data_IF_787401561251
#
_entry.id   IF_787401561251
#
_cell.length_a   1.000
_cell.length_b   1.000
_cell.length_c   1.000
_cell.angle_alpha   90.00
_cell.angle_beta   90.00
_cell.angle_gamma   90.00
#
_symmetry.space_group_name_H-M   'P 1'
#
loop_
_entity.id
_entity.type
_entity.pdbx_description
1 polymer ?
#
# COMPACT_ATOMS: atom_id res chain seq x y z
N UNK A 1 -9.92 -6.32 -11.09
CA UNK A 1 -10.14 -5.83 -9.35
C UNK A 1 -9.61 -6.20 -8.61
N UNK A 2 -9.01 -4.77 -7.88
CA UNK A 2 -8.20 -5.14 -6.43
C UNK A 2 -9.20 -4.53 -5.47
N UNK A 3 -8.95 -5.22 -4.06
CA UNK A 3 -9.49 -4.77 -2.82
C UNK A 3 -9.23 -4.89 -2.06
N UNK A 4 -9.08 -3.77 -0.84
CA UNK A 4 -8.55 -3.68 0.37
C UNK A 4 -9.22 -3.99 1.58
N UNK A 5 -8.37 -4.33 2.59
CA UNK A 5 -9.28 -4.23 4.03
C UNK A 5 -8.36 -3.91 4.75
N UNK A 6 -9.23 -3.42 6.06
CA UNK A 6 -8.46 -2.90 7.33
C UNK A 6 -8.73 -3.55 8.19
N UNK A 7 -8.00 -4.05 8.95
CA UNK A 7 -7.90 -4.95 10.16
C UNK A 7 -7.77 -4.38 11.78
N UNK A 8 -8.17 -3.95 12.95
CA UNK A 8 -8.07 -2.87 13.56
C UNK A 8 -8.60 -1.59 14.02
N UNK A 9 -9.51 -1.19 12.70
CA UNK A 9 -10.22 -0.55 12.61
C UNK A 9 -10.78 -0.02 13.76
N UNK A 10 -11.38 1.43 14.24
CA UNK A 10 -11.82 1.91 15.66
C UNK A 10 -13.36 0.72 16.10
N UNK A 11 -13.64 0.52 16.74
CA UNK A 11 -14.79 -0.47 17.40
C UNK A 11 -15.21 -1.90 16.29
N UNK A 12 -13.90 -1.79 15.31
CA UNK A 12 -14.33 -3.16 14.73
C UNK A 12 -14.24 -4.45 15.80
N UNK A 13 -14.86 -5.66 15.44
CA UNK A 13 -15.32 -6.59 15.60
C UNK A 13 -15.03 -7.84 15.28
N UNK A 14 -15.21 -8.82 15.24
CA UNK A 14 -15.03 -10.18 14.27
C UNK A 14 -16.17 -10.65 13.55
N UNK A 15 -17.17 -10.35 14.07
CA UNK A 15 -18.15 -9.98 13.04
C UNK A 15 -18.68 -9.27 11.84
N UNK A 16 -17.89 -8.00 12.28
CA UNK A 16 -17.39 -7.21 11.21
C UNK A 16 -16.18 -7.96 9.75
N UNK A 17 -15.17 -8.46 10.71
CA UNK A 17 -14.40 -9.38 10.03
C UNK A 17 -14.97 -10.32 9.28
N UNK A 18 -16.01 -11.11 9.59
CA UNK A 18 -16.43 -12.42 8.74
C UNK A 18 -17.34 -11.75 7.94
N UNK A 19 -18.22 -10.58 8.21
CA UNK A 19 -19.05 -10.20 6.98
C UNK A 19 -18.51 -9.24 6.11
N UNK A 20 -17.32 -8.98 6.18
CA UNK A 20 -16.72 -8.39 5.13
C UNK A 20 -15.46 -9.64 4.10
N UNK A 21 -15.19 -10.36 4.97
CA UNK A 21 -14.89 -12.05 4.03
C UNK A 21 -16.21 -12.57 3.14
N UNK A 22 -17.21 -11.97 3.75
CA UNK A 22 -18.25 -13.25 3.20
C UNK A 22 -18.57 -12.54 2.09
N UNK A 23 -18.81 -10.78 1.93
CA UNK A 23 -18.34 -10.22 1.00
C UNK A 23 -17.47 -10.29 -0.40
N UNK A 24 -16.13 -10.30 0.34
CA UNK A 24 -15.17 -10.75 -0.64
C UNK A 24 -14.89 -12.21 -1.29
N UNK A 25 -15.41 -13.29 -0.66
CA UNK A 25 -16.15 -14.63 -1.21
C UNK A 25 -16.89 -14.41 -2.30
N UNK A 26 -17.75 -13.84 -1.95
CA UNK A 26 -18.83 -13.47 -2.88
C UNK A 26 -18.79 -13.06 -4.64
N UNK A 27 -17.93 -11.90 -4.54
CA UNK A 27 -17.53 -11.31 -5.16
C UNK A 27 -16.42 -11.76 -5.65
N UNK A 28 -15.56 -12.13 -5.56
CA UNK A 28 -14.57 -13.09 -6.25
C UNK A 28 -13.36 -11.87 -6.60
N UNK A 29 -12.64 -10.26 -6.21
CA UNK A 29 -12.25 -9.84 -7.22
C UNK A 29 -10.68 -10.67 -7.30
N UNK A 30 -10.27 -10.07 -8.25
CA UNK A 30 -8.97 -11.03 -8.83
C UNK A 30 -7.59 -10.56 -7.79
N UNK A 31 -7.51 -9.87 -7.00
CA UNK A 31 -6.82 -9.17 -5.44
C UNK A 31 -7.11 -8.54 -4.61
N UNK A 32 -7.42 -9.36 -3.47
CA UNK A 32 -7.11 -8.79 -2.06
C UNK A 32 -6.05 -9.16 -1.21
N UNK A 33 -6.16 -8.02 -0.49
CA UNK A 33 -5.12 -7.02 0.66
C UNK A 33 -5.83 -7.15 1.89
N UNK A 34 -5.12 -7.82 2.54
CA UNK A 34 -5.34 -7.66 4.19
C UNK A 34 -4.30 -6.52 4.70
N UNK A 35 -4.32 -5.38 5.09
CA UNK A 35 -3.83 -4.65 5.80
C UNK A 35 -4.26 -4.21 7.41
N UNK A 36 -3.11 -4.04 7.80
CA UNK A 36 -3.48 -3.78 9.85
C UNK A 36 -3.14 -2.51 9.85
N UNK A 37 -4.50 -1.96 11.04
CA UNK A 37 -4.46 -0.66 11.02
C UNK A 37 -3.06 -0.19 11.73
N UNK A 38 -2.47 1.19 10.91
CA UNK A 38 -1.03 1.98 11.57
C UNK A 38 -1.83 3.04 11.37
N UNK A 39 -1.35 3.66 12.86
CA UNK A 39 -1.85 4.77 13.11
C UNK A 39 -0.70 6.06 12.66
N UNK A 40 -1.38 6.81 12.12
CA UNK A 40 -0.53 7.91 11.13
C UNK A 40 -0.70 9.55 11.74
N UNK A 41 0.22 10.40 12.26
CA UNK A 41 0.05 11.19 13.01
C UNK A 41 -0.61 12.33 11.99
N UNK A 42 -1.19 12.93 12.25
CA UNK A 42 -2.13 14.19 11.10
C UNK A 42 -2.95 13.42 10.29
N UNK A 43 -3.47 11.89 10.80
CA UNK A 43 -4.55 11.41 10.71
C UNK A 43 -6.15 11.94 11.73
N UNK A 44 -7.06 11.62 10.96
CA UNK A 44 -8.27 12.11 11.87
C UNK A 44 -8.51 11.18 13.22
N UNK A 45 -8.06 9.89 12.74
CA UNK A 45 -8.29 9.01 13.75
C UNK A 45 -7.39 9.14 15.00
N UNK A 46 -5.47 9.88 14.59
CA UNK A 46 -4.91 10.40 15.57
C UNK A 46 -5.33 11.33 16.11
N UNK A 47 -5.73 12.18 15.67
CA UNK A 47 -6.05 13.69 16.44
C UNK A 47 -7.39 13.61 17.12
N UNK A 48 -8.64 13.07 16.47
CA UNK A 48 -9.67 12.06 17.37
C UNK A 48 -9.32 11.57 18.46
N UNK A 49 -8.01 11.13 19.04
CA UNK A 49 -7.76 10.76 20.12
C UNK A 49 -8.78 9.01 20.14
N UNK A 50 -8.67 8.35 18.78
CA UNK A 50 -9.51 7.32 18.74
C UNK A 50 -9.08 6.04 19.15
N UNK A 51 -7.81 6.07 19.92
CA UNK A 51 -6.68 4.93 19.90
C UNK A 51 -7.22 4.05 21.38
N UNK A 52 -8.06 4.58 22.10
CA UNK A 52 -8.50 3.42 22.86
C UNK A 52 -9.68 2.66 22.31
N UNK A 53 -9.86 3.19 21.40
CA UNK A 53 -11.80 2.36 20.62
C UNK A 53 -10.76 1.40 19.53
N UNK A 54 -9.68 1.47 19.46
CA UNK A 54 -8.54 0.40 18.68
C UNK A 54 -8.94 -1.37 19.50
N UNK A 55 -9.08 -2.20 18.26
CA UNK A 55 -9.01 -3.73 19.23
C UNK A 55 -7.49 -3.58 20.01
N UNK A 56 -7.88 -4.96 20.98
CA UNK A 56 -6.19 -5.35 21.25
C UNK A 56 -6.09 -6.26 20.26
N UNK A 57 -4.28 -6.24 20.07
CA UNK A 57 -3.94 -6.48 19.03
C UNK A 57 -4.17 -8.23 18.83
N UNK A 58 -4.41 -8.81 19.94
CA UNK A 58 -5.02 -10.21 19.99
C UNK A 58 -6.62 -10.64 18.86
N UNK A 59 -6.72 -9.43 19.19
CA UNK A 59 -8.10 -9.80 18.24
C UNK A 59 -7.78 -8.94 17.05
N UNK A 60 -7.32 -8.58 16.67
CA UNK A 60 -6.77 -7.99 15.42
C UNK A 60 -5.72 -9.22 14.81
N UNK A 61 -4.86 -10.14 15.15
CA UNK A 61 -4.38 -11.09 14.95
C UNK A 61 -5.00 -12.10 14.22
N UNK A 62 -6.02 -12.48 15.19
CA UNK A 62 -7.67 -12.78 14.77
C UNK A 62 -8.22 -12.90 13.66
N UNK A 63 -8.43 -11.50 13.81
CA UNK A 63 -9.27 -10.64 11.88
C UNK A 63 -8.05 -11.09 10.91
N UNK A 64 -7.02 -10.70 11.35
CA UNK A 64 -5.77 -11.43 9.82
C UNK A 64 -5.69 -12.72 9.91
N UNK A 65 -5.67 -13.77 10.77
CA UNK A 65 -5.73 -14.91 10.75
C UNK A 65 -6.74 -16.08 9.97
N UNK A 66 -7.95 -15.50 10.32
CA UNK A 66 -9.34 -15.60 9.74
C UNK A 66 -9.55 -15.19 8.29
N UNK A 67 -9.44 -14.03 8.39
CA UNK A 67 -9.15 -13.71 6.89
C UNK A 67 -8.32 -14.27 5.74
N UNK A 68 -7.09 -14.46 5.87
CA UNK A 68 -6.07 -15.68 5.71
C UNK A 68 -6.62 -16.93 5.27
N UNK A 69 -7.05 -17.97 6.25
CA UNK A 69 -8.24 -19.31 6.24
C UNK A 69 -9.01 -18.99 5.43
N UNK A 70 -9.91 -17.92 5.11
CA UNK A 70 -11.26 -17.73 4.24
C UNK A 70 -10.84 -17.56 2.63
N UNK A 71 -9.67 -16.57 2.52
CA UNK A 71 -9.22 -16.38 1.27
C UNK A 71 -8.95 -17.73 0.54
N UNK A 72 -7.36 -18.35 1.06
CA UNK A 72 -7.07 -19.84 0.79
C UNK A 72 -8.37 -20.95 0.72
N UNK A 73 -9.23 -20.65 1.31
CA UNK A 73 -10.58 -21.59 1.06
C UNK A 73 -10.98 -21.12 -0.09
N UNK A 74 -11.08 -20.07 -0.27
CA UNK A 74 -11.62 -19.47 -1.29
C UNK A 74 -10.97 -19.36 -3.09
N UNK A 75 -9.49 -20.23 -2.62
CA UNK A 75 -8.52 -20.52 -4.18
C UNK A 75 -7.26 -19.15 -3.48
N UNK A 76 -7.61 -18.54 -3.06
CA UNK A 76 -6.69 -17.33 -3.07
C UNK A 76 -5.57 -17.78 -2.55
N UNK A 77 -4.02 -17.20 -3.34
CA UNK A 77 -2.72 -17.69 -3.03
C UNK A 77 -2.02 -16.56 -2.44
N UNK A 78 -1.20 -16.28 -1.32
CA UNK A 78 -0.55 -14.76 -0.89
C UNK A 78 0.44 -14.88 -2.28
N UNK A 79 0.76 -13.56 -2.48
CA UNK A 79 1.71 -13.28 -3.46
C UNK A 79 2.68 -11.98 -3.72
N UNK A 80 2.09 -10.61 -2.89
CA UNK A 80 3.07 -9.96 -1.91
C UNK A 80 2.49 -9.99 -0.72
N UNK A 81 3.98 -9.05 0.33
CA UNK A 81 4.04 -8.90 1.29
C UNK A 81 4.56 -7.39 1.36
N UNK A 82 4.00 -6.62 2.01
CA UNK A 82 4.65 -5.59 2.75
C UNK A 82 4.71 -5.07 4.48
N UNK A 83 5.52 -4.67 4.96
CA UNK A 83 5.62 -3.55 6.41
C UNK A 83 5.21 -2.76 6.25
N UNK A 84 4.23 -1.75 7.33
CA UNK A 84 4.29 -0.55 7.69
C UNK A 84 5.01 -0.41 9.07
N UNK A 85 5.84 1.11 8.84
CA UNK A 85 6.29 1.67 10.16
C UNK A 85 4.93 2.11 11.05
N UNK A 86 4.92 1.57 12.30
CA UNK A 86 4.21 2.05 12.57
C UNK A 86 2.32 1.62 13.37
N UNK A 87 2.03 0.47 12.74
CA UNK A 87 1.48 -0.71 13.33
C UNK A 87 1.94 -1.33 14.99
N UNK A 88 0.42 -1.08 15.29
CA UNK A 88 0.17 -1.88 16.79
C UNK A 88 0.14 -3.65 16.28
N UNK A 89 1.39 -4.64 17.21
CA UNK A 89 1.57 -5.84 16.84
C UNK A 89 2.80 -6.32 15.83
N UNK A 90 2.87 -4.95 14.97
CA UNK A 90 3.98 -5.87 14.06
C UNK A 90 3.46 -6.61 12.96
N UNK A 91 2.13 -6.76 12.82
CA UNK A 91 1.72 -7.37 11.70
C UNK A 91 1.88 -7.31 10.12
N UNK A 92 1.64 -8.44 9.00
CA UNK A 92 2.06 -8.35 8.10
C UNK A 92 0.64 -8.04 6.95
N UNK A 93 1.25 -7.03 6.35
CA UNK A 93 -0.27 -6.63 5.40
C UNK A 93 0.87 -7.52 3.97
N UNK A 94 -0.19 -8.24 3.60
CA UNK A 94 -0.11 -9.77 2.33
C UNK A 94 -1.51 -9.40 1.87
N UNK A 95 -0.84 -9.35 0.39
CA UNK A 95 -2.17 -9.48 -0.57
C UNK A 95 -2.08 -10.75 -1.01
N UNK A 96 -2.75 -11.14 -1.42
CA UNK A 96 -3.55 -12.53 -1.98
C UNK A 96 -4.03 -12.20 -2.90
N UNK A 97 -4.18 -12.96 -4.38
CA UNK A 97 -4.78 -13.22 -5.42
C UNK A 97 -5.35 -14.86 -5.73
N UNK A 98 -6.02 -14.56 -6.98
CA UNK A 98 -6.55 -15.82 -7.87
C UNK A 98 -5.43 -16.44 -8.38
N UNK A 99 -5.33 -17.75 -8.80
CA UNK A 99 -4.18 -17.86 -9.70
C UNK A 99 -4.09 -17.43 -11.49
N UNK A 100 -3.22 -16.84 -11.60
CA UNK A 100 -2.44 -16.21 -12.38
C UNK A 100 -3.08 -14.76 -12.75
N UNK A 101 -3.89 -14.11 -11.73
CA UNK A 101 -4.15 -12.55 -11.50
C UNK A 101 -3.37 -12.13 -10.69
N UNK A 102 -2.29 -12.83 -10.35
CA UNK A 102 -1.13 -11.55 -10.08
C UNK A 102 -0.94 -10.15 -10.31
N UNK A 103 -0.88 -9.02 -9.67
CA UNK A 103 -0.61 -7.80 -10.05
C UNK A 103 0.86 -7.79 -9.99
N UNK A 104 1.48 -8.06 -11.27
CA UNK A 104 2.80 -7.54 -11.65
C UNK A 104 3.19 -6.26 -11.43
N UNK A 105 2.71 -5.62 -11.80
CA UNK A 105 2.80 -3.75 -11.19
C UNK A 105 2.81 -3.90 -9.65
N UNK A 106 2.33 -4.90 -8.38
CA UNK A 106 1.91 -4.42 -7.15
C UNK A 106 3.35 -5.01 -6.84
N UNK A 107 3.82 -6.21 -7.15
CA UNK A 107 5.06 -7.04 -6.80
C UNK A 107 6.44 -5.71 -7.32
N UNK A 108 6.54 -5.21 -8.78
CA UNK A 108 7.46 -4.19 -9.03
C UNK A 108 7.68 -3.18 -8.20
N UNK A 109 6.51 -2.32 -7.74
CA UNK A 109 6.24 -1.33 -6.83
C UNK A 109 6.79 -1.63 -5.16
N UNK A 110 6.43 -3.18 -4.68
CA UNK A 110 6.86 -3.03 -3.32
C UNK A 110 7.99 -3.78 -3.40
N UNK A 111 8.66 -4.61 -4.51
CA UNK A 111 10.14 -4.62 -4.83
C UNK A 111 10.70 -3.22 -4.96
N UNK A 112 10.70 -2.53 -5.25
CA UNK A 112 11.28 -1.43 -5.82
C UNK A 112 12.44 -1.89 -7.01
N UNK A 113 11.98 -2.62 -8.17
CA UNK A 113 11.90 -2.64 -9.24
C UNK A 113 11.87 -2.12 -10.35
N UNK A 114 11.08 -1.28 -10.30
CA UNK A 114 10.58 -0.69 -11.70
C UNK A 114 10.95 1.29 -11.53
N UNK A 115 10.67 1.47 -12.58
CA UNK A 115 11.01 2.82 -12.43
C UNK A 115 9.47 3.75 -12.97
N UNK A 116 9.47 4.37 -12.04
CA UNK A 116 7.65 5.50 -12.11
C UNK A 116 8.45 6.56 -12.42
N UNK A 117 7.32 7.03 -13.25
CA UNK A 117 7.02 8.50 -13.35
C UNK A 117 5.70 9.20 -13.04
N UNK A 118 5.74 10.09 -12.00
CA UNK A 118 4.72 10.35 -11.68
C UNK A 118 4.41 11.72 -12.20
N UNK A 119 3.09 12.18 -11.98
CA UNK A 119 2.43 13.46 -12.46
C UNK A 119 1.57 13.61 -11.11
N UNK A 120 1.20 15.01 -11.00
CA UNK A 120 0.46 15.89 -10.21
C UNK A 120 0.89 15.68 -8.89
N UNK A 121 0.28 16.73 -8.08
CA UNK A 121 0.82 17.43 -6.62
C UNK A 121 0.80 15.87 -5.86
N UNK A 122 2.05 15.54 -5.03
CA UNK A 122 2.22 14.75 -3.50
C UNK A 122 2.94 13.70 -4.56
N UNK A 123 2.80 13.42 -5.77
CA UNK A 123 3.67 12.18 -6.09
C UNK A 123 4.81 12.23 -5.86
N UNK A 124 5.30 11.11 -6.96
CA UNK A 124 6.82 11.08 -6.50
C UNK A 124 7.10 9.82 -7.77
N UNK A 125 8.30 10.75 -8.37
CA UNK A 125 9.13 9.59 -9.95
C UNK A 125 9.97 9.00 -9.18
N UNK A 126 10.62 8.10 -9.18
CA UNK A 126 11.25 7.05 -8.70
C UNK A 126 12.36 6.36 -10.16
N UNK A 127 13.17 6.07 -10.25
CA UNK A 127 14.73 5.61 -11.17
C UNK A 127 15.51 4.64 -10.51
N UNK A 128 14.93 3.30 -11.21
CA UNK A 128 15.31 1.97 -10.64
C UNK A 128 16.16 1.29 -11.88
N UNK A 129 17.28 1.07 -11.53
CA UNK A 129 18.31 0.27 -12.23
C UNK A 129 18.94 -1.23 -12.00
N UNK A 130 19.13 -1.63 -12.35
CA UNK A 130 19.77 -3.23 -12.17
C UNK A 130 21.50 -3.00 -12.61
N UNK A 131 22.04 -3.91 -11.63
CA UNK A 131 22.05 -4.59 -10.97
C UNK A 131 22.10 -3.77 -9.63
N UNK A 132 21.85 -2.47 -8.98
CA UNK A 132 22.17 -2.33 -7.41
C UNK A 132 20.68 -1.86 -7.22
N UNK A 133 19.79 -1.57 -8.19
CA UNK A 133 18.28 -1.19 -7.69
C UNK A 133 18.35 -0.17 -6.55
N UNK A 134 19.35 1.10 -6.64
CA UNK A 134 19.42 1.83 -5.48
C UNK A 134 18.02 3.31 -6.02
N UNK A 135 17.16 3.26 -5.32
CA UNK A 135 16.69 4.40 -5.26
C UNK A 135 16.70 5.69 -5.59
N UNK A 136 16.64 5.94 -6.88
CA UNK A 136 16.66 7.85 -7.16
C UNK A 136 15.20 8.33 -7.35
N UNK A 137 14.80 9.53 -6.52
CA UNK A 137 13.26 10.01 -6.48
C UNK A 137 13.73 11.88 -6.71
N UNK A 138 12.25 11.68 -6.92
CA UNK A 138 11.88 13.32 -7.00
C UNK A 138 10.44 13.33 -6.20
N UNK A 139 9.79 14.06 -5.51
CA UNK A 139 8.88 14.46 -5.44
C UNK A 139 8.82 15.70 -5.87
N UNK A 140 6.95 15.72 -5.90
CA UNK A 140 6.35 17.05 -6.00
C UNK A 140 5.65 16.92 -4.88
N UNK A 141 5.52 18.72 -4.94
CA UNK A 141 4.86 19.24 -3.80
C UNK A 141 3.44 18.78 -3.40
N UNK A 142 2.87 19.08 -2.40
CA UNK A 142 1.67 18.23 -1.84
C UNK A 142 0.46 19.16 -2.31
N UNK A 143 1.11 20.54 -2.13
CA UNK A 143 0.32 21.76 -2.49
C UNK A 143 0.15 21.86 -3.52
N UNK A 144 -1.45 22.20 -4.02
CA UNK A 144 -1.75 22.38 -5.56
C UNK A 144 -1.06 23.79 -5.70
N UNK A 145 -0.86 24.75 -5.47
CA UNK A 145 -0.68 25.77 -5.45
C UNK A 145 1.13 26.28 -5.56
N UNK A 146 1.46 26.04 -4.64
CA UNK A 146 3.01 25.42 -4.97
C UNK A 146 3.42 24.35 -5.95
N UNK A 147 2.80 23.49 -6.07
CA UNK A 147 3.13 22.64 -7.29
C UNK A 147 2.79 23.53 -8.76
N UNK A 148 1.73 24.12 -8.80
CA UNK A 148 1.62 24.71 -10.12
C UNK A 148 2.61 26.01 -10.74
N UNK A 149 3.19 26.22 -9.14
CA UNK A 149 3.93 27.74 -9.47
C UNK A 149 5.57 27.48 -9.72
N UNK A 150 5.41 26.01 -9.26
CA UNK A 150 7.07 25.68 -9.32
C UNK A 150 7.03 24.20 -10.50
N UNK A 151 6.12 24.08 -11.33
CA UNK A 151 6.52 23.01 -11.68
C UNK A 151 7.10 22.91 -13.45
N UNK A 152 7.46 24.20 -13.79
CA UNK A 152 8.42 24.04 -14.82
C UNK A 152 9.91 23.60 -14.59
N UNK A 153 10.81 24.36 -12.95
CA UNK A 153 11.35 23.96 -12.42
C UNK A 153 11.70 22.51 -11.89
N UNK A 154 10.46 21.95 -11.61
CA UNK A 154 10.37 20.65 -11.30
C UNK A 154 10.66 19.77 -12.63
N UNK A 155 10.07 19.90 -13.53
CA UNK A 155 10.06 19.79 -14.86
C UNK A 155 11.87 19.48 -15.34
N UNK A 156 12.24 20.77 -15.25
CA UNK A 156 13.31 20.40 -15.87
C UNK A 156 14.59 19.95 -14.78
N UNK A 157 14.20 20.17 -13.96
CA UNK A 157 15.24 19.17 -12.66
C UNK A 157 14.73 17.48 -12.93
N UNK A 158 13.45 17.32 -13.45
CA UNK A 158 13.06 15.72 -13.92
C UNK A 158 14.07 15.05 -15.15
N UNK A 159 14.12 15.98 -16.26
CA UNK A 159 14.60 15.63 -16.90
C UNK A 159 16.10 16.05 -17.35
N UNK A 160 17.05 16.37 -16.29
CA UNK A 160 18.61 16.44 -15.72
C UNK A 160 18.29 15.00 -15.39
N UNK A 161 17.71 14.52 -14.41
CA UNK A 161 17.42 13.64 -13.73
C UNK A 161 17.35 11.99 -14.86
N UNK A 162 16.49 12.39 -16.03
CA UNK A 162 16.63 11.22 -16.86
C UNK A 162 17.61 10.97 -17.76
N UNK A 163 17.94 12.47 -18.55
CA UNK A 163 19.28 12.15 -19.39
C UNK A 163 20.56 11.91 -18.17
N UNK A 164 20.58 12.13 -17.03
CA UNK A 164 22.09 11.09 -16.37
C UNK A 164 21.68 9.76 -16.07
N UNK A 165 20.33 9.60 -15.83
CA UNK A 165 20.08 8.21 -15.30
C UNK A 165 20.27 6.76 -16.76
N UNK A 166 19.92 7.96 -17.77
CA UNK A 166 19.66 6.65 -18.71
C UNK A 166 20.83 7.01 -20.02
N UNK A 167 21.05 8.30 -20.14
CA UNK A 167 21.85 8.28 -21.51
C UNK A 167 23.54 8.51 -20.56
N UNK A 168 23.76 8.69 -19.44
CA UNK A 168 25.05 7.88 -19.19
C UNK A 168 25.50 6.64 -19.57
N UNK A 169 25.92 6.17 -20.20
CA UNK A 169 26.79 4.82 -20.34
C UNK A 169 28.51 5.37 -20.42
#
# INVERSE_FOLDING_TARGET
>A
VNMDFIAGLPNQTMLNMIENMDYVCQNLPENVTIHTLALKRGSPLYDLHMEDDIPEEHLVAEMVQYGKERLEAAGYVPYYLYRQQYMRGQLENIGYTLPGKACEYNIQIMEERQSILSMGPGSSSKWMRAPEYRQLKQHMPKDVDVYHETIDALLEKRHRICERFWEVV
#
